data_IF_947812399753
#
_entry.id   IF_947812399753
#
_cell.length_a   1.000
_cell.length_b   1.000
_cell.length_c   1.000
_cell.angle_alpha   90.00
_cell.angle_beta   90.00
_cell.angle_gamma   90.00
#
_symmetry.space_group_name_H-M   'P 1'
#
loop_
_entity.id
_entity.type
_entity.pdbx_description
1 polymer ?
#
# COMPACT_ATOMS: atom_id res chain seq x y z
N UNK A 1 -2.44 -1.67 -2.14
CA UNK A 1 -1.90 -2.53 -1.09
C UNK A 1 -1.37 -2.26 0.28
N UNK A 2 -0.24 -1.47 0.45
CA UNK A 2 0.12 -0.83 1.32
C UNK A 2 -0.73 -0.40 2.48
N UNK A 3 -1.10 0.88 1.76
CA UNK A 3 -1.92 1.85 2.36
C UNK A 3 -3.20 0.99 2.89
N UNK A 4 -3.68 0.05 1.88
CA UNK A 4 -4.50 -0.70 2.77
C UNK A 4 -4.35 -1.77 3.97
N UNK A 5 -3.37 -2.22 3.95
CA UNK A 5 -2.75 -2.43 5.01
C UNK A 5 -2.49 -1.91 6.44
N UNK A 6 -2.28 -0.38 6.03
CA UNK A 6 -2.04 0.27 7.04
C UNK A 6 -2.92 0.76 7.81
N UNK A 7 -3.91 0.85 7.34
CA UNK A 7 -5.60 1.09 7.35
C UNK A 7 -6.15 -0.42 8.40
N UNK A 8 -5.52 -1.33 8.21
CA UNK A 8 -6.09 -2.54 8.74
C UNK A 8 -5.30 -2.77 10.21
N UNK A 9 -4.21 -2.32 10.09
CA UNK A 9 -2.91 -1.97 10.97
C UNK A 9 -3.57 -1.24 12.62
N UNK A 10 -4.24 -0.33 11.88
CA UNK A 10 -4.70 0.91 12.24
C UNK A 10 -5.66 0.14 13.47
N UNK A 11 -6.90 -0.18 12.83
CA UNK A 11 -8.11 -1.06 13.14
C UNK A 11 -7.83 -1.96 14.17
N UNK A 12 -6.97 -2.74 14.20
CA UNK A 12 -6.33 -3.99 14.56
C UNK A 12 -5.28 -4.26 15.95
N UNK A 13 -4.41 -3.24 15.51
CA UNK A 13 -2.77 -3.20 16.31
C UNK A 13 -2.80 -2.00 17.25
N UNK A 14 -2.44 -2.17 18.91
CA UNK A 14 -2.19 -1.17 19.67
C UNK A 14 -1.67 -0.05 18.86
N UNK A 15 -1.53 0.87 19.23
CA UNK A 15 -1.28 2.03 18.09
C UNK A 15 0.21 2.55 18.87
N UNK A 16 0.80 2.37 19.87
CA UNK A 16 2.11 1.84 20.20
C UNK A 16 3.10 0.73 20.02
N UNK A 17 2.65 0.29 18.85
CA UNK A 17 3.75 -1.19 18.10
C UNK A 17 3.20 -1.13 16.33
N UNK A 18 2.12 -0.20 15.83
CA UNK A 18 2.29 0.33 14.12
C UNK A 18 3.20 0.63 14.26
N UNK A 19 3.20 0.23 12.76
CA UNK A 19 4.33 0.60 11.52
C UNK A 19 4.56 2.52 11.74
N UNK A 20 3.11 2.92 11.46
CA UNK A 20 2.93 4.31 10.93
C UNK A 20 3.39 4.45 9.53
N UNK A 21 3.11 3.09 8.56
CA UNK A 21 3.75 3.61 7.33
C UNK A 21 3.30 4.99 6.68
N UNK A 22 2.18 4.87 6.70
CA UNK A 22 1.42 6.45 5.80
C UNK A 22 2.41 7.36 6.55
N UNK A 23 2.29 7.48 7.89
CA UNK A 23 3.12 8.89 8.23
C UNK A 23 4.10 9.11 8.07
N UNK A 24 5.24 8.13 8.04
CA UNK A 24 6.44 7.83 7.43
C UNK A 24 6.64 8.19 5.92
N UNK A 25 5.72 7.98 5.30
CA UNK A 25 6.02 7.80 3.84
C UNK A 25 6.04 9.34 3.87
N UNK A 26 4.95 9.98 4.19
CA UNK A 26 4.84 11.46 4.46
C UNK A 26 5.71 12.20 4.64
N UNK A 27 6.04 12.13 5.94
CA UNK A 27 7.25 12.58 6.48
C UNK A 27 9.15 12.30 5.76
N UNK A 28 9.26 11.48 4.98
CA UNK A 28 10.33 10.80 4.43
C UNK A 28 10.17 11.59 3.15
N UNK A 29 9.52 11.76 2.61
CA UNK A 29 9.20 12.58 1.29
C UNK A 29 8.98 14.38 1.49
N UNK A 30 8.48 14.83 2.61
CA UNK A 30 8.72 16.36 3.46
C UNK A 30 9.89 16.46 3.56
N UNK A 31 10.73 15.68 4.05
CA UNK A 31 12.59 15.66 4.57
C UNK A 31 13.38 15.98 3.28
N UNK A 32 12.86 15.26 2.23
CA UNK A 32 13.68 14.90 0.42
C UNK A 32 12.54 15.27 -0.70
N UNK A 33 12.02 16.70 -0.61
CA UNK A 33 11.06 17.23 -1.70
C UNK A 33 12.02 17.02 -2.96
N UNK A 34 12.73 16.72 -3.39
CA UNK A 34 13.34 16.74 -4.41
C UNK A 34 12.83 15.62 -5.98
N UNK A 35 12.18 14.76 -5.51
CA UNK A 35 11.32 13.78 -6.07
C UNK A 35 9.75 14.12 -6.54
N UNK A 36 9.57 15.32 -5.87
CA UNK A 36 7.99 15.57 -6.14
C UNK A 36 7.75 17.21 -5.81
N UNK A 37 8.33 17.97 -5.79
CA UNK A 37 8.56 19.37 -5.86
C UNK A 37 7.97 20.06 -6.98
N UNK A 38 8.76 19.62 -8.12
CA UNK A 38 8.52 19.92 -9.46
C UNK A 38 6.93 19.26 -9.85
N UNK A 39 6.03 18.56 -9.32
CA UNK A 39 4.86 18.21 -9.70
C UNK A 39 3.83 18.35 -8.83
N UNK A 40 4.03 18.79 -7.54
CA UNK A 40 2.98 18.98 -6.36
C UNK A 40 3.40 20.28 -6.59
N UNK A 41 1.84 20.88 -6.55
CA UNK A 41 2.04 22.23 -5.85
C UNK A 41 0.37 22.76 -5.29
N UNK A 42 0.40 23.82 -4.63
CA UNK A 42 -1.10 23.93 -4.08
C UNK A 42 -0.73 24.59 -2.48
N UNK A 43 -1.66 24.27 -1.57
CA UNK A 43 -1.83 24.56 -0.27
C UNK A 43 -1.17 23.62 0.21
N UNK A 44 -1.05 23.52 1.70
CA UNK A 44 -1.08 22.34 2.79
C UNK A 44 -1.55 20.90 2.32
N UNK A 45 -3.26 21.06 2.29
CA UNK A 45 -4.09 19.82 1.98
C UNK A 45 -3.67 19.65 0.58
N UNK A 46 -3.34 20.08 -0.60
CA UNK A 46 -3.31 20.17 -1.38
C UNK A 46 -1.79 18.93 -1.70
N UNK A 47 -0.85 19.77 -1.04
CA UNK A 47 0.33 18.79 -0.87
C UNK A 47 -0.05 17.62 -0.23
N UNK A 48 -0.68 17.46 1.17
CA UNK A 48 -1.02 16.45 1.42
C UNK A 48 -1.68 14.96 0.99
N UNK A 49 -3.13 15.56 0.05
CA UNK A 49 -3.11 15.00 -1.12
C UNK A 49 -2.20 14.29 -1.66
N UNK A 50 -1.65 14.92 -2.68
CA UNK A 50 -0.98 14.78 -3.80
C UNK A 50 0.00 13.57 -3.10
N UNK A 51 0.93 13.67 -2.09
CA UNK A 51 1.80 13.42 -1.64
C UNK A 51 1.35 11.66 -1.70
N UNK A 52 0.21 11.26 -0.70
CA UNK A 52 -0.40 10.16 -0.97
C UNK A 52 -0.74 9.35 -2.03
N UNK A 53 -1.55 10.16 -2.63
CA UNK A 53 -3.11 10.22 -3.65
C UNK A 53 -2.93 9.82 -5.42
N UNK A 54 -1.82 11.02 -5.57
CA UNK A 54 -1.68 10.99 -6.72
C UNK A 54 -1.03 10.16 -7.85
N UNK A 55 -1.79 9.92 -9.00
CA UNK A 55 -1.67 8.88 -10.25
C UNK A 55 -0.49 9.90 -10.89
N UNK A 56 0.86 10.82 -10.44
CA UNK A 56 1.60 10.66 -10.66
C UNK A 56 3.04 10.02 -9.67
N UNK A 57 2.32 8.98 -8.87
CA UNK A 57 3.01 8.52 -7.93
C UNK A 57 4.72 8.52 -7.91
N UNK A 58 4.82 9.56 -7.58
CA UNK A 58 6.11 10.18 -6.82
C UNK A 58 6.91 9.44 -5.16
N UNK A 59 5.81 9.01 -4.70
CA UNK A 59 6.23 8.49 -3.84
C UNK A 59 7.08 7.25 -3.69
N UNK A 60 6.50 6.26 -5.02
CA UNK A 60 7.69 5.42 -5.73
C UNK A 60 9.29 5.10 -5.30
N UNK A 61 9.88 6.48 -5.38
CA UNK A 61 11.15 7.40 -5.44
C UNK A 61 11.58 7.10 -4.28
N UNK A 62 10.96 7.00 -2.84
CA UNK A 62 10.92 6.97 -1.59
C UNK A 62 11.03 5.39 -0.83
N UNK A 63 10.22 4.56 -1.34
CA UNK A 63 10.69 3.18 -1.40
C UNK A 63 11.32 2.41 -0.86
N UNK A 64 12.61 2.80 -1.60
CA UNK A 64 14.28 2.12 -1.33
C UNK A 64 14.49 2.69 -0.13
N UNK A 65 13.96 3.83 0.69
CA UNK A 65 14.53 4.09 1.80
C UNK A 65 14.37 3.43 3.24
N UNK A 66 15.70 3.00 4.00
CA UNK A 66 15.68 2.21 4.62
C UNK A 66 14.37 2.35 5.64
N UNK A 67 13.86 3.31 6.02
CA UNK A 67 12.77 3.34 7.09
C UNK A 67 11.88 3.21 6.79
N UNK A 68 11.73 3.13 5.85
CA UNK A 68 9.99 2.45 4.72
C UNK A 68 10.11 0.93 4.62
N UNK A 69 11.52 0.59 4.03
CA UNK A 69 11.67 -1.10 4.09
C UNK A 69 11.43 -1.48 5.37
N UNK A 70 12.08 -1.38 6.68
CA UNK A 70 11.61 -1.70 7.80
C UNK A 70 10.45 -1.35 8.57
N UNK A 71 9.69 -0.19 8.38
CA UNK A 71 8.32 -0.30 8.44
C UNK A 71 7.19 -0.78 7.42
N UNK A 72 7.61 -1.33 6.61
CA UNK A 72 7.20 -2.36 5.68
C UNK A 72 7.10 -3.97 6.59
N UNK A 73 8.38 -4.14 7.05
CA UNK A 73 8.25 -5.43 7.17
C UNK A 73 7.18 -5.39 8.64
N UNK A 74 7.31 -4.50 9.51
CA UNK A 74 6.72 -4.42 10.84
C UNK A 74 5.40 -4.37 10.95
N UNK A 75 5.05 -3.97 9.17
CA UNK A 75 3.36 -3.91 8.93
C UNK A 75 3.18 -5.27 8.46
N UNK A 76 3.59 -6.52 8.18
CA UNK A 76 3.24 -7.49 7.71
C UNK A 76 3.50 -8.17 8.25
N UNK A 77 4.34 -8.08 9.51
CA UNK A 77 4.18 -8.80 10.81
C UNK A 77 3.20 -8.45 11.63
N UNK A 78 2.47 -7.03 11.33
CA UNK A 78 1.82 -6.73 12.51
C UNK A 78 -0.10 -7.06 12.02
N UNK A 79 -0.13 -7.55 10.59
CA UNK A 79 -1.09 -8.12 9.93
C UNK A 79 -1.44 -9.36 9.64
N UNK A 80 -0.65 -10.46 10.36
CA UNK A 80 -0.13 -11.66 9.38
C UNK A 80 -1.53 -12.55 10.25
N UNK A 81 -2.14 -12.04 10.86
CA UNK A 81 -3.38 -12.77 11.81
C UNK A 81 -4.37 -11.71 12.47
N UNK A 82 -4.98 -11.14 11.26
CA UNK A 82 -5.87 -10.13 11.01
C UNK A 82 -7.40 -10.92 11.09
N UNK A 83 -8.54 -10.23 11.53
CA UNK A 83 -9.90 -10.69 11.23
C UNK A 83 -9.86 -10.48 9.60
N UNK A 84 -10.76 -11.83 9.08
CA UNK A 84 -11.29 -11.55 7.86
C UNK A 84 -12.60 -10.42 7.29
N UNK A 85 -13.03 -9.53 8.49
CA UNK A 85 -13.35 -8.96 8.15
C UNK A 85 -12.81 -7.76 7.80
N UNK A 86 -11.39 -7.39 8.33
CA UNK A 86 -10.66 -5.78 8.27
C UNK A 86 -9.82 -6.25 6.44
N UNK A 87 -9.60 -7.80 6.13
CA UNK A 87 -9.34 -8.04 4.91
C UNK A 87 -10.58 -7.75 3.51
N UNK A 88 -12.00 -8.16 4.22
CA UNK A 88 -12.91 -8.00 3.04
C UNK A 88 -13.09 -6.47 2.88
N UNK A 89 -13.15 -5.67 4.03
CA UNK A 89 -13.17 -4.44 4.67
C UNK A 89 -12.23 -3.42 3.54
N UNK A 90 -10.58 -3.44 3.44
CA UNK A 90 -9.99 -2.85 2.59
C UNK A 90 -9.24 -3.16 1.17
N UNK A 91 -9.63 -5.00 1.47
CA UNK A 91 -8.68 -5.57 0.41
C UNK A 91 -10.06 -6.85 -0.02
N UNK A 92 -11.22 -6.33 -0.75
CA UNK A 92 -12.78 -6.95 -1.06
C UNK A 92 -11.92 -8.19 -1.97
N UNK A 93 -10.78 -8.03 -3.66
CA UNK A 93 -10.82 -8.72 -4.46
C UNK A 93 -9.83 -9.83 -3.27
N UNK A 94 -9.34 -9.28 -2.68
CA UNK A 94 -7.62 -10.50 -1.83
C UNK A 94 -8.95 -11.54 -1.06
N UNK A 95 -9.46 -10.74 -0.34
CA UNK A 95 -10.04 -11.31 0.89
C UNK A 95 -10.95 -12.45 -0.29
N UNK A 96 -11.78 -12.25 -1.50
CA UNK A 96 -12.61 -13.41 -2.04
C UNK A 96 -11.50 -14.45 -2.28
N UNK A 97 -9.96 -14.27 -2.94
CA UNK A 97 -9.63 -15.26 -3.71
C UNK A 97 -8.61 -16.33 -2.49
N UNK A 98 -8.67 -15.56 -1.20
CA UNK A 98 -8.42 -16.20 0.12
C UNK A 98 -9.65 -17.42 0.59
N UNK A 99 -10.46 -16.82 0.57
CA UNK A 99 -11.67 -17.34 1.06
C UNK A 99 -12.01 -18.75 0.22
N UNK A 100 -11.69 -18.54 -1.27
CA UNK A 100 -11.81 -19.85 -2.49
C UNK A 100 -10.27 -20.44 -2.60
N UNK A 101 -9.33 -20.45 -1.54
CA UNK A 101 -8.23 -20.85 -1.64
C UNK A 101 -7.14 -20.71 -2.46
N UNK A 102 -7.12 -19.83 -3.59
CA UNK A 102 -6.70 -19.30 -4.62
C UNK A 102 -5.38 -18.22 -4.67
N UNK A 103 -5.59 -17.77 -3.15
CA UNK A 103 -4.70 -16.81 -2.45
C UNK A 103 -4.17 -17.20 -1.26
N UNK A 104 -2.72 -17.35 -1.22
CA UNK A 104 -2.20 -17.71 0.64
C UNK A 104 -2.51 -16.86 1.30
N UNK A 105 -3.59 -16.85 3.02
CA UNK A 105 -3.37 -16.60 4.01
C UNK A 105 -2.20 -15.28 4.12
N UNK A 106 -1.32 -14.28 3.98
CA UNK A 106 -0.25 -13.60 4.41
C UNK A 106 -0.85 -12.18 3.36
N UNK A 107 -0.14 -11.40 4.30
CA UNK A 107 -0.37 -9.48 3.67
C UNK A 107 0.92 -9.64 2.66
N UNK A 108 1.79 -9.93 2.40
CA UNK A 108 2.63 -10.05 1.72
C UNK A 108 1.87 -10.30 0.13
N UNK A 109 0.95 -11.45 0.22
CA UNK A 109 1.02 -12.34 -0.97
C UNK A 109 -0.46 -11.28 -1.40
N UNK A 110 -1.50 -10.75 -0.09
CA UNK A 110 -2.24 -9.72 -0.62
C UNK A 110 -1.87 -8.40 -1.05
N UNK A 111 -0.58 -8.32 -0.99
CA UNK A 111 0.11 -6.82 -1.83
C UNK A 111 0.29 -7.18 -3.24
N UNK A 112 0.79 -8.49 -3.22
CA UNK A 112 1.57 -8.37 -4.51
C UNK A 112 0.55 -8.77 -5.21
N UNK A 113 -0.54 -9.09 -4.85
CA UNK A 113 -1.82 -9.61 -5.58
C UNK A 113 -2.18 -8.57 -6.33
N UNK A 114 -2.76 -7.47 -5.33
CA UNK A 114 -3.04 -6.11 -6.07
C UNK A 114 -2.42 -5.86 -7.00
N UNK A 115 -0.91 -5.98 -7.44
CA UNK A 115 -0.07 -5.85 -8.59
C UNK A 115 -0.67 -6.26 -9.88
N UNK A 116 -0.68 -8.04 -9.30
CA UNK A 116 -1.40 -8.69 -10.29
C UNK A 116 -2.12 -8.29 -10.77
N UNK A 117 -3.49 -8.08 -10.35
CA UNK A 117 -4.97 -7.66 -10.93
C UNK A 117 -4.84 -6.06 -11.84
N UNK A 118 -3.49 -5.19 -11.56
CA UNK A 118 -3.56 -4.12 -12.88
C UNK A 118 -2.72 -5.14 -13.65
N UNK A 119 -2.07 -6.10 -13.22
CA UNK A 119 -1.23 -6.94 -14.69
C UNK A 119 -1.70 -7.75 -15.33
N UNK A 120 -3.10 -8.18 -14.77
CA UNK A 120 -4.34 -8.99 -15.62
C UNK A 120 -4.88 -7.96 -16.78
N UNK A 121 -5.04 -7.15 -16.75
CA UNK A 121 -5.77 -6.34 -18.03
C UNK A 121 -4.73 -6.34 -19.01
N UNK A 122 -3.62 -6.20 -18.87
CA UNK A 122 -1.71 -6.06 -19.74
C UNK A 122 -1.97 -7.75 -20.49
N UNK A 123 -2.10 -8.84 -19.56
CA UNK A 123 -2.02 -9.94 -20.11
C UNK A 123 -2.89 -10.34 -20.91
N UNK A 124 -4.42 -9.94 -21.04
CA UNK A 124 -5.70 -10.27 -21.46
C UNK A 124 -5.73 -9.26 -22.58
N UNK A 125 -4.83 -7.97 -22.98
CA UNK A 125 -5.07 -7.45 -23.90
C UNK A 125 -4.16 -7.93 -24.99
N UNK A 126 -3.12 -8.77 -24.51
CA UNK A 126 -2.38 -8.84 -25.58
C UNK A 126 -2.54 -10.53 -25.69
N UNK A 127 -3.11 -11.48 -25.10
CA UNK A 127 -3.26 -13.06 -24.81
C UNK A 127 -4.69 -12.78 -26.51
N UNK A 128 -5.61 -11.61 -26.38
CA UNK A 128 -6.60 -11.70 -26.99
C UNK A 128 -6.43 -11.27 -28.27
N UNK A 129 -5.24 -10.64 -28.56
CA UNK A 129 -4.55 -9.92 -29.57
C UNK A 129 -3.96 -11.01 -30.78
N UNK A 130 -3.53 -12.26 -29.93
CA UNK A 130 -3.34 -13.36 -30.61
C UNK A 130 -4.22 -14.62 -31.16
#
# INVERSE_FOLDING_TARGET
GLFALAHIEEAWVDESKQSHLIELLEKVMLENPSNWSKHYHGNEHDLWIKLKYSFSDRSRYYMPDQRIEDSIRTLFENTNDVPYSLLSQYMPIQYRKVREGLLPYSPECWVKDVVCEVLSDYIYAVEKAN
#
